data_IF_112511824745
#
_entry.id   IF_112511824745
#
_cell.length_a   1.000
_cell.length_b   1.000
_cell.length_c   1.000
_cell.angle_alpha   90.00
_cell.angle_beta   90.00
_cell.angle_gamma   90.00
#
_symmetry.space_group_name_H-M   'P 1'
#
loop_
_entity.id
_entity.type
_entity.pdbx_description
1 polymer ?
#
# COMPACT_ATOMS: atom_id res chain seq x y z
N UNK A 1 -4.19 0.86 -21.34
CA UNK A 1 -2.97 1.97 -20.42
C UNK A 1 -2.09 0.89 -19.61
N UNK A 2 -0.70 1.63 -19.77
CA UNK A 2 0.28 1.07 -18.66
C UNK A 2 -0.15 1.92 -17.28
N UNK A 3 -0.10 0.97 -16.31
CA UNK A 3 0.26 1.67 -15.06
C UNK A 3 1.52 2.69 -14.71
N UNK A 4 1.33 3.48 -14.14
CA UNK A 4 2.67 4.05 -14.12
C UNK A 4 3.26 3.26 -12.51
N UNK A 5 4.31 2.99 -12.45
CA UNK A 5 4.85 1.88 -11.30
C UNK A 5 5.61 2.70 -10.32
N UNK A 6 5.81 2.46 -9.58
CA UNK A 6 6.73 3.13 -7.99
C UNK A 6 7.15 1.93 -7.39
N UNK A 7 8.34 1.95 -6.52
CA UNK A 7 8.83 1.05 -5.74
C UNK A 7 9.18 2.05 -4.67
N UNK A 8 8.71 1.17 -3.29
CA UNK A 8 9.16 1.63 -2.01
C UNK A 8 9.98 0.64 -1.47
N UNK A 9 11.14 1.35 -1.39
CA UNK A 9 12.59 -0.04 -0.56
C UNK A 9 13.05 0.89 0.52
N UNK A 10 13.82 -0.24 1.24
CA UNK A 10 14.86 0.74 2.21
C UNK A 10 15.91 -0.47 2.82
N UNK A 11 16.57 -0.73 2.97
CA UNK A 11 17.74 -1.84 3.60
C UNK A 11 17.20 -1.97 5.16
N UNK A 12 16.98 -1.08 5.33
CA UNK A 12 16.73 -0.57 6.98
C UNK A 12 15.33 -0.82 7.16
N UNK A 13 14.73 -1.71 8.70
CA UNK A 13 13.73 -1.76 9.36
C UNK A 13 13.20 -0.50 9.96
N UNK A 14 11.86 -0.12 9.95
CA UNK A 14 11.62 1.08 11.02
C UNK A 14 11.85 2.83 10.46
N UNK A 15 12.28 2.48 9.30
CA UNK A 15 12.39 4.06 8.43
C UNK A 15 11.65 4.40 8.33
N UNK A 16 10.05 4.07 8.70
CA UNK A 16 8.94 4.66 8.16
C UNK A 16 8.51 4.27 6.08
N UNK A 17 9.29 3.22 5.74
CA UNK A 17 8.70 3.04 4.57
C UNK A 17 7.17 3.03 3.94
N UNK A 18 6.48 1.71 4.81
CA UNK A 18 5.65 1.53 4.82
C UNK A 18 4.46 2.32 5.09
N UNK A 19 4.53 3.43 5.98
CA UNK A 19 4.00 4.53 5.85
C UNK A 19 3.79 5.91 5.24
N UNK A 20 4.90 6.08 4.60
CA UNK A 20 5.30 6.53 3.66
C UNK A 20 4.60 6.14 2.53
N UNK A 21 4.39 4.61 2.04
CA UNK A 21 3.86 3.93 0.86
C UNK A 21 2.16 4.31 1.37
N UNK A 22 1.63 4.30 2.34
CA UNK A 22 0.22 4.36 2.63
C UNK A 22 -0.17 5.66 2.42
N UNK A 23 0.67 6.58 2.71
CA UNK A 23 0.31 8.32 2.36
C UNK A 23 0.23 8.48 0.87
N UNK A 24 1.29 8.08 0.11
CA UNK A 24 0.91 8.29 -1.13
C UNK A 24 -0.12 7.33 -2.08
N UNK A 25 0.02 6.30 -1.59
CA UNK A 25 -1.02 5.16 -2.01
C UNK A 25 -2.56 6.09 -1.54
N UNK A 26 -3.00 6.72 -0.96
CA UNK A 26 -4.38 6.91 -0.58
C UNK A 26 -4.24 8.48 -1.28
N UNK A 27 -3.30 9.30 -1.46
CA UNK A 27 -2.97 10.17 -2.22
C UNK A 27 -3.35 10.29 -3.51
N UNK A 28 -2.51 9.57 -3.76
CA UNK A 28 -2.88 8.95 -5.61
C UNK A 28 -4.63 8.61 -5.56
N UNK A 29 -4.83 7.42 -4.65
CA UNK A 29 -6.01 6.88 -4.76
C UNK A 29 -7.35 8.30 -5.01
N UNK A 30 -6.93 9.34 -4.58
CA UNK A 30 -7.87 10.55 -5.16
C UNK A 30 -8.15 11.05 -6.10
N UNK A 31 -6.99 10.67 -7.25
CA UNK A 31 -6.95 11.24 -8.71
C UNK A 31 -7.38 10.32 -9.41
N UNK A 32 -7.09 9.30 -8.99
CA UNK A 32 -7.12 7.90 -10.08
C UNK A 32 -6.96 6.29 -9.54
N UNK A 33 -7.34 5.26 -10.22
CA UNK A 33 -7.39 4.03 -9.79
C UNK A 33 -5.76 3.85 -9.57
N UNK A 34 -5.58 3.03 -7.99
CA UNK A 34 -4.24 3.50 -7.26
C UNK A 34 -3.90 1.63 -6.97
N UNK A 35 -3.30 0.61 -7.00
CA UNK A 35 -3.18 -0.39 -6.82
C UNK A 35 -1.52 0.01 -5.19
N UNK A 36 -1.86 -0.73 -3.97
CA UNK A 36 -0.90 -0.37 -3.00
C UNK A 36 -0.52 -2.22 -2.93
N UNK A 37 0.93 -2.56 -3.21
CA UNK A 37 1.22 -3.90 -3.17
C UNK A 37 2.21 -4.20 -2.04
N UNK A 38 2.00 -4.33 -0.62
CA UNK A 38 3.13 -5.46 0.10
C UNK A 38 3.47 -6.45 0.03
N UNK A 39 4.95 -6.31 -0.64
CA UNK A 39 5.85 -7.55 -0.86
C UNK A 39 6.47 -7.72 0.70
N UNK A 40 6.61 -7.21 2.00
CA UNK A 40 7.04 -7.69 2.72
C UNK A 40 6.43 -8.51 3.55
N UNK A 41 6.42 -9.87 3.24
CA UNK A 41 5.80 -11.07 3.76
C UNK A 41 6.60 -11.06 5.33
N UNK A 42 7.53 -10.69 5.33
CA UNK A 42 7.80 -11.27 6.72
C UNK A 42 8.33 -10.30 7.75
N UNK A 43 7.72 -9.10 7.23
CA UNK A 43 7.91 -7.92 8.36
C UNK A 43 6.49 -7.19 8.64
N UNK A 44 6.27 -6.37 9.47
CA UNK A 44 5.30 -6.01 10.10
C UNK A 44 5.22 -4.45 8.69
N UNK A 45 4.00 -4.37 8.18
CA UNK A 45 3.96 -3.37 6.78
C UNK A 45 2.26 -3.17 7.08
N UNK A 46 1.68 -2.73 6.03
CA UNK A 46 0.32 -1.87 5.20
C UNK A 46 -0.53 -2.83 6.30
N UNK A 47 -0.68 -4.08 6.23
CA UNK A 47 -1.37 -4.75 7.26
C UNK A 47 -1.72 -4.19 8.54
N UNK A 48 -0.57 -3.32 9.68
CA UNK A 48 -0.99 -2.80 10.84
C UNK A 48 -1.35 -1.58 10.57
N UNK A 49 -1.81 -0.91 9.63
CA UNK A 49 -2.39 0.75 9.11
C UNK A 49 -3.52 0.55 9.33
N UNK A 50 -4.11 0.41 10.26
CA UNK A 50 -5.86 0.75 10.62
C UNK A 50 -6.43 1.86 9.92
N UNK A 51 -5.79 2.90 9.30
CA UNK A 51 -6.47 3.75 8.47
C UNK A 51 -6.45 2.99 6.87
N UNK A 52 -6.00 1.85 6.68
CA UNK A 52 -6.91 1.43 5.45
C UNK A 52 -6.92 0.24 5.18
N UNK A 53 -7.36 -0.09 6.37
CA UNK A 53 -8.60 -1.19 6.69
C UNK A 53 -9.72 -1.10 6.19
N UNK A 54 -10.25 -1.73 4.75
CA UNK A 54 -11.54 -1.53 4.06
C UNK A 54 -12.75 -2.01 4.91
N UNK A 55 -13.88 -0.77 5.05
CA UNK A 55 -15.22 -0.56 5.55
C UNK A 55 -16.04 -1.13 5.41
N UNK A 56 -15.53 -2.48 4.23
CA UNK A 56 -16.74 -3.64 4.03
C UNK A 56 -15.35 -4.68 4.08
N UNK A 57 -15.44 -5.93 4.41
CA UNK A 57 -14.40 -7.24 3.38
C UNK A 57 -14.79 -7.33 2.15
N UNK A 58 -13.20 -7.22 2.05
CA UNK A 58 -13.31 -7.40 0.88
C UNK A 58 -13.27 -9.40 -0.07
N UNK A 59 -14.68 -9.11 -0.16
CA UNK A 59 -14.76 -10.91 -0.65
C UNK A 59 -14.46 -11.38 -2.14
N UNK A 60 -14.06 -10.63 -2.58
CA UNK A 60 -13.26 -10.86 -3.87
C UNK A 60 -11.97 -10.06 -4.52
N UNK A 61 -11.06 -10.96 -4.87
CA UNK A 61 -9.58 -10.10 -5.46
C UNK A 61 -10.10 -8.87 -6.60
N UNK A 62 -8.85 -7.94 -7.22
CA UNK A 62 -9.27 -7.39 -8.58
C UNK A 62 -8.86 -8.48 -9.41
N UNK A 63 -9.38 -9.82 -9.60
CA UNK A 63 -9.75 -10.89 -10.22
C UNK A 63 -10.41 -11.85 -9.70
#
# INVERSE_FOLDING_TARGET
MTPFIVTFYSYKGGVGRSLLAANIGILSARRGKTLLWDLDIEAPGLHNISGLTPAKTVKEGFF
#
